data_IF_489092211149
#
_entry.id   IF_489092211149
#
_cell.length_a   1.000
_cell.length_b   1.000
_cell.length_c   1.000
_cell.angle_alpha   90.00
_cell.angle_beta   90.00
_cell.angle_gamma   90.00
#
_symmetry.space_group_name_H-M   'P 1'
#
loop_
_entity.id
_entity.type
_entity.pdbx_description
1 polymer ?
#
# COMPACT_ATOMS: atom_id res chain seq x y z
N UNK A 1 -1.49 15.60 14.94
CA UNK A 1 -1.53 15.26 13.69
C UNK A 1 -0.38 15.63 12.25
N UNK A 2 -0.80 16.87 12.08
CA UNK A 2 -0.37 17.74 11.31
C UNK A 2 1.66 17.81 11.45
N UNK A 3 1.79 17.85 12.25
CA UNK A 3 3.14 17.71 13.04
C UNK A 3 3.88 16.57 12.21
N UNK A 4 3.34 15.31 12.72
CA UNK A 4 3.17 13.64 12.63
C UNK A 4 3.62 13.58 11.07
N UNK A 5 2.58 13.96 10.21
CA UNK A 5 2.55 13.95 8.98
C UNK A 5 3.50 14.61 7.80
N UNK A 6 3.99 15.42 8.89
CA UNK A 6 5.17 16.52 8.32
C UNK A 6 6.54 15.56 8.58
N UNK A 7 6.36 15.09 9.92
CA UNK A 7 7.73 14.41 10.29
C UNK A 7 8.31 12.97 9.34
N UNK A 8 6.82 12.60 8.95
CA UNK A 8 6.75 11.27 8.15
C UNK A 8 7.39 11.47 6.70
N UNK A 9 7.24 12.68 6.29
CA UNK A 9 7.40 12.72 5.07
C UNK A 9 8.94 13.51 5.21
N UNK A 10 9.22 14.23 6.11
CA UNK A 10 10.76 14.82 5.98
C UNK A 10 11.62 13.55 6.36
N UNK A 11 11.09 12.41 7.45
CA UNK A 11 12.09 11.33 7.27
C UNK A 11 12.03 10.17 6.01
N UNK A 12 10.90 10.03 5.73
CA UNK A 12 10.75 9.14 4.18
C UNK A 12 11.20 10.13 2.87
N UNK A 13 11.95 11.45 2.83
CA UNK A 13 11.77 12.08 1.65
C UNK A 13 12.59 11.85 0.50
N UNK A 14 13.82 11.12 0.72
CA UNK A 14 14.73 10.19 0.12
C UNK A 14 13.45 8.84 -0.62
N UNK A 15 12.70 8.01 0.17
CA UNK A 15 12.10 6.81 -0.18
C UNK A 15 11.12 7.41 -1.16
N UNK A 16 10.31 8.91 -0.85
CA UNK A 16 9.07 9.19 -2.07
C UNK A 16 10.24 9.82 -2.62
N UNK A 17 10.71 10.74 -2.54
CA UNK A 17 11.94 11.16 -3.89
C UNK A 17 12.34 10.06 -4.68
N UNK A 18 12.94 9.06 -4.51
CA UNK A 18 12.95 7.81 -5.18
C UNK A 18 12.41 6.83 -5.88
N UNK A 19 10.99 6.23 -5.18
CA UNK A 19 10.12 6.22 -5.75
C UNK A 19 9.10 6.87 -6.93
N UNK A 20 8.95 7.89 -6.54
CA UNK A 20 8.02 9.31 -7.66
C UNK A 20 9.15 9.40 -8.70
N UNK A 21 10.74 9.09 -8.86
CA UNK A 21 11.49 9.38 -9.75
C UNK A 21 11.83 8.40 -10.57
N UNK A 22 11.57 6.98 -10.18
CA UNK A 22 11.66 5.94 -11.13
C UNK A 22 9.98 5.92 -11.17
N UNK A 23 8.72 6.44 -10.80
CA UNK A 23 7.87 6.17 -11.67
C UNK A 23 7.74 6.67 -12.79
N UNK A 24 8.30 7.95 -12.69
CA UNK A 24 8.01 9.12 -14.16
C UNK A 24 9.16 8.91 -14.82
N UNK A 25 10.35 8.23 -14.28
CA UNK A 25 11.85 7.19 -15.80
C UNK A 25 10.88 6.40 -16.24
N UNK A 26 9.87 5.22 -15.39
CA UNK A 26 9.23 4.13 -16.16
C UNK A 26 8.07 5.07 -17.08
N UNK A 27 7.57 6.29 -16.99
CA UNK A 27 6.64 6.92 -18.12
C UNK A 27 7.48 6.94 -19.26
N UNK A 28 8.96 7.86 -18.93
CA UNK A 28 9.72 8.12 -20.62
C UNK A 28 10.57 7.23 -20.92
N UNK A 29 10.60 6.23 -20.43
CA UNK A 29 11.45 5.28 -20.96
C UNK A 29 10.79 3.87 -21.27
N UNK A 30 9.98 4.30 -22.46
CA UNK A 30 9.18 2.92 -23.92
C UNK A 30 10.30 1.61 -23.13
N UNK A 31 10.31 0.71 -22.11
CA UNK A 31 11.12 -0.41 -22.46
C UNK A 31 10.38 -1.25 -23.17
N UNK A 32 11.04 -1.83 -24.35
CA UNK A 32 10.32 -2.79 -25.07
C UNK A 32 9.75 -4.47 -23.95
N UNK A 33 9.88 -4.06 -23.09
CA UNK A 33 9.86 -5.20 -22.14
C UNK A 33 8.94 -4.43 -20.92
N UNK A 34 8.65 -3.20 -21.05
CA UNK A 34 7.99 -3.07 -19.42
C UNK A 34 6.35 -2.34 -19.71
N UNK A 35 5.37 -3.72 -20.22
CA UNK A 35 3.79 -3.21 -20.84
C UNK A 35 2.86 -2.46 -19.09
N UNK A 36 2.18 -1.93 -19.34
CA UNK A 36 0.73 -1.55 -18.50
C UNK A 36 1.24 -2.46 -17.29
N UNK A 37 0.94 -3.30 -17.59
CA UNK A 37 0.91 -4.49 -16.49
C UNK A 37 2.06 -4.79 -15.37
N UNK A 38 2.66 -4.03 -16.00
CA UNK A 38 4.08 -4.51 -15.20
C UNK A 38 4.38 -3.37 -14.22
N UNK A 39 4.12 -2.07 -14.86
CA UNK A 39 3.95 -0.85 -13.67
C UNK A 39 3.13 -0.48 -12.57
N UNK A 40 1.73 -1.12 -12.61
CA UNK A 40 0.48 -1.57 -11.78
C UNK A 40 1.47 -2.69 -10.70
N UNK A 41 2.05 -3.63 -11.22
CA UNK A 41 2.86 -4.58 -10.45
C UNK A 41 3.95 -4.13 -9.54
N UNK A 42 4.65 -3.14 -10.03
CA UNK A 42 5.67 -2.25 -9.58
C UNK A 42 5.35 -1.32 -8.32
N UNK A 43 4.01 -0.89 -8.36
CA UNK A 43 3.68 0.13 -7.48
C UNK A 43 2.73 -1.24 -6.43
N UNK A 44 2.41 -2.39 -6.62
CA UNK A 44 2.10 -3.07 -5.92
C UNK A 44 3.05 -3.66 -4.56
N UNK A 45 4.87 -3.60 -5.50
CA UNK A 45 5.27 -4.19 -4.77
C UNK A 45 6.05 -2.77 -3.67
N UNK A 46 6.01 -2.14 -4.47
CA UNK A 46 6.63 -1.00 -3.59
C UNK A 46 5.24 -0.25 -2.70
N UNK A 47 4.23 -0.76 -2.31
CA UNK A 47 3.37 -0.62 -1.43
C UNK A 47 3.58 -1.46 -0.49
N UNK A 48 4.34 -3.01 -0.85
CA UNK A 48 4.52 -3.56 0.19
C UNK A 48 5.89 -3.60 1.21
N UNK A 49 6.67 -2.88 0.86
CA UNK A 49 7.69 -2.26 1.35
C UNK A 49 7.71 -0.81 1.76
N UNK A 50 6.29 0.06 1.75
CA UNK A 50 6.27 1.14 2.50
C UNK A 50 6.41 1.08 4.06
N UNK A 51 5.39 0.77 4.48
CA UNK A 51 5.01 -0.09 5.98
C UNK A 51 6.25 -0.40 6.64
N UNK A 52 7.80 -1.74 6.17
CA UNK A 52 7.92 -2.02 6.97
C UNK A 52 9.26 -0.70 6.85
N UNK A 53 9.85 -0.02 5.61
CA UNK A 53 10.38 1.08 5.78
C UNK A 53 10.32 1.88 6.85
N UNK A 54 9.29 2.46 6.94
CA UNK A 54 8.54 3.18 8.02
C UNK A 54 8.97 2.49 9.11
N UNK A 55 9.28 1.79 9.74
CA UNK A 55 8.93 0.99 10.78
C UNK A 55 10.57 0.88 11.48
N UNK A 56 11.30 0.61 10.20
CA UNK A 56 12.79 -0.17 10.07
C UNK A 56 13.67 1.90 10.52
N UNK A 57 12.99 2.55 9.85
CA UNK A 57 13.43 3.62 10.38
C UNK A 57 13.37 4.23 11.82
N UNK A 58 12.58 3.83 12.07
CA UNK A 58 11.86 4.09 13.70
C UNK A 58 12.59 3.31 14.46
N UNK A 59 12.73 2.39 14.17
CA UNK A 59 13.38 1.21 15.24
C UNK A 59 15.34 1.71 15.38
N UNK A 60 15.71 2.39 14.29
CA UNK A 60 16.75 2.65 14.17
C UNK A 60 17.40 4.37 15.05
N UNK A 61 16.40 5.16 14.98
CA UNK A 61 16.12 6.01 15.84
C UNK A 61 15.71 6.15 17.07
N UNK A 62 15.39 4.73 17.50
CA UNK A 62 14.52 4.22 19.02
C UNK A 62 12.88 5.44 18.43
N UNK A 63 12.62 5.93 18.08
CA UNK A 63 11.06 6.54 17.34
C UNK A 63 10.31 6.70 18.26
N UNK A 64 9.75 5.41 18.59
CA UNK A 64 8.76 4.82 19.39
C UNK A 64 9.29 5.14 20.96
N UNK A 65 10.26 4.80 21.30
CA UNK A 65 10.73 5.53 22.88
C UNK A 65 10.26 7.48 22.97
N UNK A 66 10.96 7.63 22.14
CA UNK A 66 10.50 8.99 21.72
C UNK A 66 9.15 9.74 22.08
N UNK A 67 8.43 9.01 21.09
CA UNK A 67 6.75 9.65 20.56
C UNK A 67 6.06 9.52 22.04
N UNK A 68 6.26 8.23 22.80
CA UNK A 68 5.97 8.14 24.07
C UNK A 68 5.92 9.05 25.42
N UNK A 69 7.07 9.97 25.11
CA UNK A 69 7.44 10.87 26.35
C UNK A 69 6.83 12.08 25.23
N UNK A 70 6.32 12.29 24.23
CA UNK A 70 5.05 13.31 23.84
C UNK A 70 3.96 13.31 24.50
N UNK A 71 2.92 14.23 24.51
CA UNK A 71 1.69 14.19 24.98
C UNK A 71 0.52 13.83 23.97
N UNK A 72 0.77 12.93 22.94
CA UNK A 72 0.18 12.13 21.68
C UNK A 72 -0.48 11.01 22.27
N UNK A 73 -1.35 10.73 21.52
CA UNK A 73 -2.43 9.71 21.89
C UNK A 73 -1.76 8.58 20.77
N UNK A 74 -1.68 7.56 21.56
CA UNK A 74 -1.44 5.91 20.48
C UNK A 74 -1.83 6.01 19.22
N UNK A 75 -3.19 6.31 19.08
CA UNK A 75 -4.36 6.25 18.45
C UNK A 75 -4.17 7.42 17.48
N UNK A 76 -3.45 8.54 17.67
CA UNK A 76 -3.29 9.79 16.80
C UNK A 76 -2.18 9.30 16.05
N UNK A 77 -0.79 8.57 16.69
CA UNK A 77 0.12 8.19 15.74
C UNK A 77 -0.20 6.70 15.36
N UNK A 78 -1.25 5.78 15.75
CA UNK A 78 -1.61 4.91 14.44
C UNK A 78 -2.09 5.54 13.06
N UNK A 79 -3.12 6.80 13.37
CA UNK A 79 -3.83 7.27 12.34
C UNK A 79 -3.10 7.75 11.84
N UNK A 80 -1.62 8.86 12.04
CA UNK A 80 -1.03 9.42 10.75
C UNK A 80 -0.51 8.45 10.16
N UNK A 81 0.39 7.09 10.84
CA UNK A 81 1.38 6.26 9.80
C UNK A 81 0.51 6.10 8.93
N UNK A 82 -0.79 5.53 9.31
CA UNK A 82 -2.08 5.21 8.35
C UNK A 82 -2.22 5.75 6.96
N UNK A 83 -2.39 7.49 7.59
CA UNK A 83 -2.76 8.35 6.28
C UNK A 83 -1.88 8.36 5.55
N UNK A 84 -0.36 8.27 6.04
CA UNK A 84 1.04 8.38 5.32
C UNK A 84 1.07 7.34 4.19
N UNK A 85 0.79 6.10 4.36
CA UNK A 85 1.21 5.07 3.67
C UNK A 85 -0.17 5.11 2.56
N UNK A 86 -1.72 5.56 3.34
CA UNK A 86 -2.56 5.31 2.26
C UNK A 86 -2.21 6.71 1.16
N UNK A 87 -1.62 7.46 2.00
CA UNK A 87 -1.75 8.85 1.01
C UNK A 87 -0.88 8.60 0.04
N UNK A 88 0.29 8.44 0.70
CA UNK A 88 1.31 7.70 -0.78
C UNK A 88 0.80 6.79 -1.76
N UNK A 89 0.42 5.92 -1.52
CA UNK A 89 0.10 5.01 -2.40
C UNK A 89 -0.87 5.73 -3.39
N UNK A 90 -2.15 6.41 -2.82
CA UNK A 90 -2.89 6.91 -3.24
C UNK A 90 -2.71 8.31 -4.22
N UNK A 91 -1.52 8.38 -4.37
CA UNK A 91 -0.66 9.87 -5.05
C UNK A 91 -0.09 8.86 -6.08
N UNK A 92 0.68 7.51 -5.95
CA UNK A 92 1.27 6.97 -6.76
C UNK A 92 0.40 6.67 -8.28
N UNK A 93 -1.14 6.14 -7.78
CA UNK A 93 -1.99 5.71 -8.68
C UNK A 93 -2.30 6.50 -9.39
N UNK A 94 -2.51 7.95 -8.57
CA UNK A 94 -3.39 9.35 -9.29
C UNK A 94 -1.82 9.54 -10.38
N UNK A 95 -0.70 9.58 -10.01
CA UNK A 95 0.31 9.74 -10.91
C UNK A 95 0.04 8.93 -12.32
N UNK A 96 0.01 7.58 -11.52
CA UNK A 96 0.20 6.32 -12.89
C UNK A 96 -1.20 6.03 -14.24
N UNK A 97 -2.29 6.59 -13.24
CA UNK A 97 -3.55 6.37 -14.01
C UNK A 97 -3.58 6.97 -15.31
N UNK A 98 -3.17 8.17 -15.64
CA UNK A 98 -2.74 8.65 -17.22
C UNK A 98 -1.63 7.55 -17.97
N UNK A 99 -0.90 7.45 -17.38
CA UNK A 99 0.11 6.78 -18.02
C UNK A 99 -0.72 5.07 -18.59
N UNK A 100 -1.48 4.51 -17.26
CA UNK A 100 -1.88 3.50 -17.88
C UNK A 100 -3.10 3.42 -18.98
N UNK A 101 -4.02 4.57 -18.88
CA UNK A 101 -5.08 4.55 -19.53
C UNK A 101 -4.77 5.36 -21.04
N UNK A 102 -3.18 5.74 -21.10
CA UNK A 102 -2.81 6.95 -22.55
C UNK A 102 -2.34 4.97 -23.22
N UNK A 103 -2.65 4.09 -22.99
CA UNK A 103 -2.03 2.73 -24.08
C UNK A 103 -3.36 2.36 -25.07
N UNK A 104 -2.57 2.15 -26.67
CA UNK A 104 -3.54 1.94 -27.70
C UNK A 104 -4.83 1.08 -27.31
N UNK A 105 -4.27 -0.08 -26.99
CA UNK A 105 -4.90 -1.19 -26.23
C UNK A 105 -6.01 -0.76 -25.69
N UNK A 106 -5.63 0.11 -24.54
CA UNK A 106 -7.03 0.39 -23.47
C UNK A 106 -7.84 1.50 -23.89
N UNK A 107 -8.63 1.57 -24.69
CA UNK A 107 -9.42 2.18 -25.55
C UNK A 107 -10.34 1.18 -26.20
N UNK A 108 -9.69 -0.11 -26.52
CA UNK A 108 -10.29 -1.26 -27.34
C UNK A 108 -10.95 -1.84 -26.02
N UNK A 109 -10.41 -2.22 -24.82
CA UNK A 109 -10.55 -3.20 -23.72
C UNK A 109 -10.90 -2.51 -22.51
N UNK A 110 -11.24 -1.15 -22.81
CA UNK A 110 -11.73 -0.15 -21.38
C UNK A 110 -11.97 -0.91 -20.17
N UNK A 111 -12.66 -1.79 -20.30
CA UNK A 111 -13.23 -2.66 -19.09
C UNK A 111 -12.26 -3.30 -18.01
N UNK A 112 -11.59 -4.47 -19.58
CA UNK A 112 -10.73 -5.35 -18.75
C UNK A 112 -9.61 -4.40 -17.84
N UNK A 113 -9.10 -3.46 -19.00
CA UNK A 113 -8.17 -2.70 -18.00
C UNK A 113 -8.22 -1.99 -17.14
N UNK A 114 -9.58 -1.61 -16.70
CA UNK A 114 -10.25 -1.01 -16.10
C UNK A 114 -10.62 -1.87 -14.32
N UNK A 115 -10.35 -2.84 -14.89
CA UNK A 115 -10.92 -4.01 -13.71
C UNK A 115 -9.65 -4.50 -13.59
N UNK A 116 -8.21 -4.10 -14.05
CA UNK A 116 -6.94 -4.66 -13.52
C UNK A 116 -6.57 -3.70 -12.91
N UNK A 117 -6.51 -2.25 -13.00
CA UNK A 117 -6.28 -1.20 -12.64
C UNK A 117 -6.61 -1.09 -10.81
N UNK A 118 -7.91 -1.53 -10.82
CA UNK A 118 -8.55 -1.98 -9.24
C UNK A 118 -8.41 -2.87 -8.51
N UNK A 119 -7.51 -4.25 -9.39
CA UNK A 119 -6.80 -5.34 -8.48
C UNK A 119 -5.82 -4.74 -8.07
N UNK A 120 -4.76 -3.87 -8.92
CA UNK A 120 -3.77 -3.36 -8.10
C UNK A 120 -4.18 -2.34 -7.20
N UNK A 121 -5.29 -1.35 -7.10
CA UNK A 121 -5.39 -0.19 -5.98
C UNK A 121 -6.03 -1.79 -4.36
N UNK A 122 -6.38 -2.85 -5.10
CA UNK A 122 -6.92 -3.58 -3.99
C UNK A 122 -5.89 -4.18 -3.76
N UNK A 123 -5.10 -4.67 -3.80
CA UNK A 123 -3.30 -5.79 -3.77
C UNK A 123 -2.58 -4.37 -2.88
N UNK A 124 -2.65 -3.38 -3.41
CA UNK A 124 -1.88 -2.18 -3.07
C UNK A 124 -2.18 -2.13 -1.21
N UNK A 125 -3.75 -2.06 -1.59
CA UNK A 125 -4.58 -1.66 0.00
C UNK A 125 -3.99 -3.45 1.05
N UNK A 126 -4.49 -3.80 0.45
CA UNK A 126 -4.46 -5.20 1.35
C UNK A 126 -3.31 -5.46 1.65
N UNK A 127 -2.24 -5.22 0.89
CA UNK A 127 -0.15 -5.34 1.24
C UNK A 127 -0.08 -4.60 2.84
N UNK A 128 -0.67 -3.35 2.39
CA UNK A 128 -0.88 -2.17 3.60
C UNK A 128 -1.46 -3.11 4.96
N UNK A 129 -2.77 -3.25 4.80
CA UNK A 129 -2.99 -4.01 5.94
C UNK A 129 -2.56 -4.65 6.56
N UNK A 130 -1.87 -5.70 5.91
CA UNK A 130 -1.30 -6.70 6.03
C UNK A 130 -0.07 -6.43 6.78
N UNK A 131 1.04 -6.03 6.40
CA UNK A 131 1.82 -5.24 6.95
C UNK A 131 2.13 -4.74 7.73
N UNK A 132 0.86 -3.41 8.20
CA UNK A 132 0.51 -2.87 9.89
C UNK A 132 -0.25 -4.10 10.78
N UNK A 133 -0.76 -5.25 10.14
CA UNK A 133 -1.02 -6.38 11.17
C UNK A 133 0.27 -6.96 11.37
N UNK A 134 1.57 -7.59 10.75
CA UNK A 134 2.30 -8.19 11.16
C UNK A 134 3.20 -7.63 11.74
N UNK A 135 3.71 -6.17 11.85
CA UNK A 135 4.41 -4.76 12.78
C UNK A 135 3.80 -4.99 14.10
N UNK A 136 2.52 -5.23 14.46
CA UNK A 136 1.99 -5.08 15.61
C UNK A 136 2.22 -6.55 16.06
N UNK A 137 2.03 -7.56 15.61
CA UNK A 137 2.51 -9.29 16.11
C UNK A 137 3.80 -9.13 16.74
N UNK A 138 3.83 -9.39 17.77
CA UNK A 138 5.45 -9.75 18.88
C UNK A 138 5.95 -11.67 18.00
N UNK A 139 6.73 -10.80 17.08
CA UNK A 139 7.63 -12.01 16.36
C UNK A 139 9.44 -11.77 16.45
N UNK A 140 9.34 -12.96 16.04
CA UNK A 140 11.16 -12.61 15.36
C UNK A 140 11.02 -12.35 14.00
N UNK A 141 12.06 -11.65 13.73
CA UNK A 141 12.60 -10.78 12.89
C UNK A 141 12.35 -11.91 11.44
N UNK A 142 12.68 -12.75 11.41
CA UNK A 142 12.80 -13.73 10.22
C UNK A 142 11.07 -14.60 9.90
N UNK A 143 10.76 -14.67 11.31
CA UNK A 143 9.23 -14.94 10.76
C UNK A 143 8.16 -14.21 10.39
N UNK A 144 8.61 -12.62 10.83
CA UNK A 144 7.91 -11.22 10.44
C UNK A 144 8.36 -11.29 8.92
N UNK A 145 9.46 -11.71 8.32
CA UNK A 145 9.39 -11.24 6.82
C UNK A 145 9.11 -12.74 5.94
N UNK A 146 9.19 -13.75 6.86
CA UNK A 146 8.50 -15.13 5.79
C UNK A 146 7.11 -14.71 5.65
N UNK A 147 6.21 -14.57 6.93
CA UNK A 147 4.84 -14.17 6.73
C UNK A 147 4.63 -12.48 5.46
N UNK A 148 5.75 -11.86 5.92
CA UNK A 148 5.38 -10.51 4.29
C UNK A 148 5.52 -11.17 3.14
N UNK A 149 6.26 -11.94 2.89
CA UNK A 149 6.50 -12.75 1.82
C UNK A 149 5.46 -13.12 1.36
N UNK A 150 4.82 -14.30 2.09
CA UNK A 150 3.58 -15.46 1.91
C UNK A 150 2.83 -14.44 1.67
N UNK A 151 2.13 -12.95 2.47
CA UNK A 151 1.06 -12.47 2.37
C UNK A 151 1.20 -11.91 1.07
N UNK A 152 2.17 -11.05 0.56
CA UNK A 152 2.48 -10.37 -0.98
C UNK A 152 2.22 -11.35 -2.12
N UNK A 153 2.79 -12.71 -1.81
CA UNK A 153 2.49 -13.63 -3.02
C UNK A 153 1.19 -14.01 -2.83
N UNK A 154 0.22 -14.18 -1.63
CA UNK A 154 -1.34 -14.61 -1.34
C UNK A 154 -2.07 -13.69 -2.28
N UNK A 155 -1.93 -12.39 -1.60
CA UNK A 155 -2.84 -11.11 -2.19
C UNK A 155 -2.39 -10.74 -3.58
N UNK A 156 -0.99 -10.57 -3.91
CA UNK A 156 -1.64 -10.36 -5.31
C UNK A 156 -2.09 -11.31 -6.68
N UNK A 157 -2.14 -12.77 -6.08
CA UNK A 157 -2.89 -13.80 -6.88
C UNK A 157 -3.96 -13.60 -6.71
N UNK A 158 -4.68 -13.41 -5.20
CA UNK A 158 -6.10 -13.78 -5.22
C UNK A 158 -6.84 -13.01 -5.97
N UNK A 159 -6.44 -11.63 -5.90
CA UNK A 159 -6.45 -10.27 -6.04
C UNK A 159 -6.70 -10.47 -7.30
N UNK A 160 -5.46 -10.78 -8.56
CA UNK A 160 -5.83 -11.01 -10.16
C UNK A 160 -6.84 -11.63 -10.41
N UNK A 161 -6.76 -13.33 -9.59
CA UNK A 161 -7.81 -14.01 -9.51
C UNK A 161 -9.19 -13.57 -10.11
N UNK A 162 -9.22 -12.97 -8.78
CA UNK A 162 -10.85 -12.28 -8.41
C UNK A 162 -11.15 -11.70 -9.89
N UNK A 163 -10.25 -10.57 -10.13
CA UNK A 163 -10.44 -9.17 -10.85
C UNK A 163 -10.80 -9.72 -12.57
N UNK A 164 -9.55 -10.74 -12.33
CA UNK A 164 -10.19 -11.13 -13.98
C UNK A 164 -11.50 -12.33 -14.11
N UNK A 165 -11.86 -13.10 -13.46
CA UNK A 165 -13.08 -13.37 -12.94
C UNK A 165 -14.24 -12.55 -12.93
N UNK A 166 -13.90 -11.60 -12.52
CA UNK A 166 -15.35 -10.42 -12.70
C UNK A 166 -15.52 -9.28 -13.83
N UNK A 167 -14.00 -9.34 -14.49
CA UNK A 167 -13.71 -8.99 -16.10
C UNK A 167 -14.55 -9.85 -16.81
N UNK A 168 -14.41 -11.18 -16.57
CA UNK A 168 -15.35 -12.05 -17.36
C UNK A 168 -16.56 -12.00 -17.59
N UNK A 169 -17.39 -11.51 -16.44
CA UNK A 169 -18.74 -11.99 -15.99
C UNK A 169 -19.34 -10.82 -15.94
N UNK A 170 -18.69 -9.75 -15.79
CA UNK A 170 -19.47 -8.59 -15.67
C UNK A 170 -19.00 -7.29 -16.15
N UNK A 171 -20.18 -6.93 -17.38
CA UNK A 171 -19.61 -5.64 -18.26
C UNK A 171 -20.66 -4.56 -17.29
N UNK A 172 -20.71 -4.87 -15.81
CA UNK A 172 -21.07 -3.68 -14.91
C UNK A 172 -19.98 -3.22 -13.95
N UNK A 173 -19.51 -1.47 -14.42
CA UNK A 173 -18.43 -0.90 -13.32
C UNK A 173 -19.15 -1.24 -11.77
N UNK A 174 -19.64 -1.51 -11.39
CA UNK A 174 -20.07 -1.48 -9.75
C UNK A 174 -19.84 -2.63 -9.66
N UNK A 175 -19.88 -3.92 -9.89
CA UNK A 175 -18.97 -5.24 -9.89
C UNK A 175 -17.99 -5.27 -9.60
N UNK A 176 -17.13 -4.03 -10.57
CA UNK A 176 -15.75 -4.19 -10.36
C UNK A 176 -15.41 -3.14 -9.08
N UNK A 177 -15.70 -2.33 -8.68
CA UNK A 177 -15.71 -1.79 -7.61
C UNK A 177 -15.54 -2.28 -6.30
N UNK A 178 -16.53 -3.55 -6.07
CA UNK A 178 -16.93 -4.48 -5.10
C UNK A 178 -15.61 -4.89 -4.18
N UNK A 179 -14.39 -5.35 -4.88
CA UNK A 179 -13.38 -5.92 -3.60
C UNK A 179 -12.24 -4.67 -3.62
N UNK A 180 -12.13 -3.32 -4.40
CA UNK A 180 -12.12 -2.14 -3.78
C UNK A 180 -12.27 -1.93 -2.68
N UNK A 181 -14.06 -1.71 -2.67
CA UNK A 181 -14.48 -1.53 -1.55
C UNK A 181 -14.52 -2.51 0.04
N UNK A 182 -14.27 -3.49 -0.25
CA UNK A 182 -14.45 -4.25 0.63
C UNK A 182 -12.68 -4.18 1.33
N UNK A 183 -11.44 -4.06 0.22
CA UNK A 183 -10.29 -3.93 0.71
C UNK A 183 -10.41 -2.18 1.73
N UNK A 184 -11.01 -1.08 1.43
CA UNK A 184 -11.26 0.07 2.12
C UNK A 184 -12.26 -0.59 3.70
N UNK A 185 -13.03 -1.22 3.81
CA UNK A 185 -14.18 -2.08 5.22
C UNK A 185 -12.83 -2.49 5.46
N UNK A 186 -12.03 -3.63 5.14
CA UNK A 186 -11.02 -4.23 5.73
C UNK A 186 -9.86 -3.44 6.14
N UNK A 187 -9.32 -2.59 5.36
CA UNK A 187 -8.38 -1.11 6.27
C UNK A 187 -9.13 -0.58 7.68
N UNK A 188 -10.36 -0.30 7.52
CA UNK A 188 -10.90 -0.14 8.63
C UNK A 188 -10.64 -0.64 10.32
N UNK A 189 -11.36 -2.37 9.57
CA UNK A 189 -11.10 -3.00 10.52
C UNK A 189 -9.60 -3.44 10.99
N UNK A 190 -8.43 -3.55 10.42
CA UNK A 190 -7.10 -3.47 10.60
C UNK A 190 -6.72 -2.86 11.85
N UNK A 191 -7.34 -1.75 11.04
CA UNK A 191 -6.49 -0.19 12.11
C UNK A 191 -7.18 -0.83 13.50
N UNK A 192 -8.46 -0.89 13.52
CA UNK A 192 -9.06 -0.88 14.84
C UNK A 192 -8.42 -2.38 15.52
N UNK A 193 -8.11 -3.36 14.82
CA UNK A 193 -7.19 -4.08 15.47
C UNK A 193 -5.84 -4.11 16.07
N UNK A 194 -5.27 -3.27 14.95
CA UNK A 194 -3.54 -2.61 14.83
C UNK A 194 -3.57 -1.50 16.55
N UNK A 195 -4.54 -0.86 16.77
CA UNK A 195 -4.47 -0.29 17.78
C UNK A 195 -4.97 -0.43 18.97
N UNK A 196 -5.62 -1.76 18.98
CA UNK A 196 -5.73 -2.77 20.21
C UNK A 196 -4.91 -3.29 20.43
N UNK A 197 -3.98 -3.84 19.59
CA UNK A 197 -3.01 -4.50 19.80
C UNK A 197 -1.28 -3.30 20.22
N UNK A 198 -1.60 -2.64 19.81
CA UNK A 198 -0.64 -1.51 20.01
C UNK A 198 -1.05 -0.48 21.54
N UNK A 199 -1.99 -0.85 22.08
CA UNK A 199 -2.43 0.02 23.53
C UNK A 199 -2.24 -1.36 24.24
N UNK A 200 -2.79 -2.35 23.98
CA UNK A 200 -1.94 -3.72 25.06
C UNK A 200 -0.66 -3.76 25.03
N UNK A 201 0.33 -2.78 24.06
CA UNK A 201 1.91 -3.36 24.21
C UNK A 201 2.04 -2.38 25.24
N UNK A 202 2.66 -2.90 26.47
CA UNK A 202 3.22 -2.24 27.62
C UNK A 202 4.80 -2.06 27.05
N UNK A 203 5.23 -0.83 27.44
CA UNK A 203 6.04 0.20 26.46
C UNK A 203 7.33 -0.19 27.79
N UNK A 204 7.75 -1.12 27.87
CA UNK A 204 9.25 -1.04 28.38
C UNK A 204 9.91 -0.27 27.86
#
# INVERSE_FOLDING_TARGET
>A
MRALLLQRIVVQKWTILFTMTICVLLHFVHLPFVDSPSIGLFVVVISANIVDNLYRGDRQVKWTMYVNTLPLSKKTQLQSDFLFCYGLIALLFIILAPMYFSQPDASENFIEHLAMYFAYISSASFLICSQFYIQYLDETEGMRTVRMLTAIVLIILLNFVIHYYLSLVAANLIILLIPTLVSILITFLVFHKCLYLYMAKEIC
#
